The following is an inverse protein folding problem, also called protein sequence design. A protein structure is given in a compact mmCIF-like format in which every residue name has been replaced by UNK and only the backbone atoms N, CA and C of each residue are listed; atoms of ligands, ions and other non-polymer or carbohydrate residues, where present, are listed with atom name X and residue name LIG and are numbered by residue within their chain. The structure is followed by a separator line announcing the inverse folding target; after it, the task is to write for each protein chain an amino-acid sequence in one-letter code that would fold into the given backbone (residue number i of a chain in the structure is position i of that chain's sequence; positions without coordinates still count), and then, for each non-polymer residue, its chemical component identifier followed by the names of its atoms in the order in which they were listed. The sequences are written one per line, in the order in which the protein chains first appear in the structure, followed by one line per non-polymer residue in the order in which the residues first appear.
data_IF_069136686283
#
_entry.id   IF_069136686283
#
_cell.length_a   1.000
_cell.length_b   1.000
_cell.length_c   1.000
_cell.angle_alpha   90.00
_cell.angle_beta   90.00
_cell.angle_gamma   90.00
#
_symmetry.space_group_name_H-M   'P 1'
#
loop_
_entity.id
_entity.type
_entity.pdbx_description
1 polymer ?
#
# COMPACT_ATOMS: atom_id res chain seq x y z
N UNK A 1 -18.24 8.62 -4.01
CA UNK A 1 -17.25 9.05 -4.30
C UNK A 1 -16.71 8.43 -5.60
N UNK A 2 -16.71 8.77 -6.99
CA UNK A 2 -16.00 8.02 -8.46
C UNK A 2 -14.60 8.13 -8.26
N UNK A 3 -14.32 6.93 -8.14
CA UNK A 3 -12.91 6.39 -8.27
C UNK A 3 -12.48 7.07 -9.86
N UNK A 4 -10.81 7.33 -9.39
CA UNK A 4 -10.13 8.00 -10.62
C UNK A 4 -10.41 6.21 -11.96
N UNK A 5 -10.77 6.83 -13.27
CA UNK A 5 -10.21 6.11 -13.76
C UNK A 5 -9.15 5.88 -14.91
N UNK A 6 -9.14 4.91 -16.05
CA UNK A 6 -7.81 4.17 -16.50
C UNK A 6 -7.77 5.70 -17.26
N UNK A 7 -8.05 6.38 -17.83
CA UNK A 7 -7.88 7.56 -18.56
C UNK A 7 -7.57 9.03 -17.99
N UNK A 8 -7.89 9.13 -16.26
CA UNK A 8 -7.27 9.97 -15.29
C UNK A 8 -5.92 9.80 -15.36
N UNK A 9 -5.75 8.57 -14.58
CA UNK A 9 -4.52 7.63 -14.67
C UNK A 9 -3.53 8.41 -16.08
N UNK A 10 -3.84 8.25 -16.86
CA UNK A 10 -3.12 8.10 -18.22
C UNK A 10 -3.08 9.65 -18.25
N UNK A 11 -3.88 10.50 -18.79
CA UNK A 11 -3.69 11.55 -18.47
C UNK A 11 -2.65 12.27 -17.44
N UNK A 12 -2.67 12.34 -16.05
CA UNK A 12 -1.63 12.81 -15.34
C UNK A 12 -0.36 11.97 -15.56
N UNK A 13 -0.02 10.88 -15.59
CA UNK A 13 1.12 10.00 -15.64
C UNK A 13 1.57 10.51 -17.11
N UNK A 14 1.26 10.81 -18.30
CA UNK A 14 1.78 11.50 -19.32
C UNK A 14 2.44 12.64 -19.10
N UNK A 15 1.47 13.88 -18.43
CA UNK A 15 1.48 14.91 -17.55
C UNK A 15 2.85 15.04 -16.82
N UNK A 16 3.18 14.13 -16.07
CA UNK A 16 4.53 13.47 -14.85
C UNK A 16 5.63 13.17 -15.46
N UNK A 17 5.37 12.54 -16.91
CA UNK A 17 6.57 12.31 -17.26
C UNK A 17 6.96 12.47 -18.84
N UNK A 18 6.01 13.75 -18.93
CA UNK A 18 7.05 15.05 -20.16
C UNK A 18 8.37 15.02 -20.44
N UNK A 19 9.33 15.68 -19.20
CA UNK A 19 10.66 14.83 -19.76
C UNK A 19 11.40 13.68 -20.27
N UNK A 20 10.78 12.81 -20.14
CA UNK A 20 11.16 11.42 -20.24
C UNK A 20 10.86 10.84 -21.43
N UNK A 21 12.15 10.28 -22.40
CA UNK A 21 11.51 9.85 -23.35
C UNK A 21 10.75 8.21 -23.47
N UNK A 22 9.97 8.01 -23.80
CA UNK A 22 9.13 6.93 -23.52
C UNK A 22 9.25 5.57 -24.29
N UNK A 23 9.78 5.99 -25.53
CA UNK A 23 10.98 4.89 -26.72
C UNK A 23 11.67 3.84 -25.66
N UNK A 24 12.38 5.03 -24.19
CA UNK A 24 13.22 4.25 -23.23
C UNK A 24 12.72 3.86 -21.97
N UNK A 25 11.69 3.66 -22.57
CA UNK A 25 10.38 3.03 -20.63
C UNK A 25 10.40 1.33 -21.19
N UNK A 26 11.02 0.78 -20.23
CA UNK A 26 11.17 -0.89 -20.38
C UNK A 26 10.20 -1.09 -19.56
N UNK A 27 9.79 -0.72 -18.75
CA UNK A 27 8.24 -0.93 -17.42
C UNK A 27 8.03 -0.52 -17.00
N UNK A 28 6.63 -1.12 -16.54
CA UNK A 28 5.74 -0.15 -15.58
C UNK A 28 5.50 -0.48 -14.30
N UNK A 29 5.92 -1.01 -13.53
CA UNK A 29 5.26 -1.53 -12.09
C UNK A 29 3.56 -1.19 -11.68
N UNK A 30 3.16 -1.65 -11.30
CA UNK A 30 1.51 -1.11 -10.96
C UNK A 30 0.71 -2.36 -10.07
N UNK A 31 0.13 -1.99 -9.17
CA UNK A 31 -1.01 -2.75 -8.12
C UNK A 31 -1.82 -3.32 -9.33
N UNK A 32 -2.16 -4.39 -8.21
CA UNK A 32 -3.52 -5.40 -9.15
C UNK A 32 -4.54 -4.91 -9.40
N UNK A 33 -5.49 -3.65 -9.39
CA UNK A 33 -6.01 -3.11 -10.05
C UNK A 33 -6.69 -3.25 -11.36
N UNK A 34 -8.08 -3.31 -11.53
CA UNK A 34 -7.93 -3.61 -13.76
C UNK A 34 -8.15 -2.29 -13.58
N UNK A 35 -8.22 -1.17 -13.18
CA UNK A 35 -7.88 0.04 -13.72
C UNK A 35 -6.65 0.53 -14.33
N UNK A 36 -5.41 0.03 -13.68
CA UNK A 36 -4.04 0.21 -13.53
C UNK A 36 -4.11 -0.74 -14.90
N UNK A 37 -4.13 -1.78 -15.26
CA UNK A 37 -3.79 -2.72 -16.08
C UNK A 37 -4.68 -2.04 -17.48
N UNK A 38 -5.71 -1.23 -17.25
CA UNK A 38 -6.09 -0.74 -18.68
C UNK A 38 -5.33 0.73 -18.67
N UNK A 39 -4.81 1.29 -18.31
CA UNK A 39 -4.25 2.22 -18.03
C UNK A 39 -3.00 1.90 -18.86
N UNK A 40 -1.86 0.83 -18.69
CA UNK A 40 -0.87 0.77 -19.21
C UNK A 40 -1.00 0.18 -20.65
N UNK A 41 -2.45 -0.61 -21.23
CA UNK A 41 -2.72 -0.79 -21.83
C UNK A 41 -3.16 0.20 -23.26
N UNK A 42 -4.09 1.20 -22.56
CA UNK A 42 -4.27 2.36 -23.75
C UNK A 42 -2.69 3.38 -23.22
N UNK A 43 -1.70 3.35 -22.61
CA UNK A 43 -0.49 4.19 -22.90
C UNK A 43 0.33 3.51 -23.67
N UNK A 44 0.37 1.85 -23.97
CA UNK A 44 1.05 0.86 -25.06
C UNK A 44 0.42 1.33 -26.63
N UNK A 45 -0.75 1.28 -26.48
CA UNK A 45 -1.60 1.72 -27.71
C UNK A 45 -1.23 3.12 -28.13
N UNK A 46 -1.99 4.17 -27.46
CA UNK A 46 -1.64 5.40 -28.16
C UNK A 46 -0.15 5.91 -28.03
N UNK A 47 0.76 5.23 -27.70
CA UNK A 47 2.20 5.64 -27.74
C UNK A 47 3.37 4.99 -28.96
N UNK A 48 2.53 3.67 -29.21
CA UNK A 48 2.77 2.37 -29.94
C UNK A 48 3.77 1.74 -29.52
N UNK A 49 4.48 1.76 -27.83
CA UNK A 49 5.01 1.48 -27.22
C UNK A 49 4.86 -0.17 -26.95
N UNK A 50 6.29 -0.69 -26.49
CA UNK A 50 5.67 -2.19 -25.91
C UNK A 50 6.75 -2.14 -24.62
N UNK A 51 5.88 -2.62 -23.27
CA UNK A 51 6.46 -2.34 -21.98
C UNK A 51 7.06 -4.30 -21.07
N UNK A 52 7.69 -4.52 -20.76
CA UNK A 52 7.60 -5.82 -20.37
C UNK A 52 6.75 -5.22 -19.14
N UNK A 53 5.96 -7.27 -19.15
CA UNK A 53 4.98 -7.17 -17.91
C UNK A 53 5.71 -8.08 -17.27
N UNK A 54 5.65 -7.45 -16.35
CA UNK A 54 6.03 -8.35 -15.04
C UNK A 54 5.05 -9.03 -13.91
N UNK A 55 3.85 -8.44 -14.46
CA UNK A 55 2.77 -9.06 -13.30
C UNK A 55 2.55 -7.75 -12.76
N UNK A 56 1.28 -8.08 -11.71
CA UNK A 56 1.49 -7.05 -10.77
C UNK A 56 2.28 -7.32 -9.03
N UNK A 57 2.58 -6.21 -8.36
CA UNK A 57 2.70 -6.00 -7.58
C UNK A 57 2.37 -7.13 -6.59
N UNK A 58 3.48 -7.84 -6.58
CA UNK A 58 3.45 -9.29 -5.20
C UNK A 58 3.35 -8.96 -3.81
N UNK A 59 3.24 -7.95 -3.07
CA UNK A 59 3.17 -7.33 -2.00
C UNK A 59 1.65 -7.37 -1.90
N UNK A 60 0.60 -7.32 -3.06
CA UNK A 60 -0.59 -6.88 -2.61
C UNK A 60 -1.17 -8.27 -2.32
N UNK A 61 -0.74 -9.11 -3.62
CA UNK A 61 -1.15 -10.61 -2.92
C UNK A 61 -1.10 -11.33 -1.81
N UNK A 62 0.18 -11.05 -1.35
CA UNK A 62 0.47 -11.31 0.44
C UNK A 62 -0.45 -10.58 1.23
N UNK A 63 -0.39 -8.93 1.04
CA UNK A 63 -1.78 -8.49 1.88
C UNK A 63 -3.11 -8.81 1.95
N UNK A 64 -3.88 -9.12 0.31
CA UNK A 64 -4.80 -10.10 0.38
C UNK A 64 -4.44 -11.16 0.87
N UNK A 65 -4.22 -11.96 1.34
CA UNK A 65 -3.91 -13.22 1.48
C UNK A 65 -4.40 -13.14 3.13
N UNK A 66 -3.05 -12.30 3.89
CA UNK A 66 -3.46 -11.63 5.11
C UNK A 66 -4.74 -11.02 5.65
N UNK A 67 -5.28 -10.50 5.01
CA UNK A 67 -6.37 -10.03 4.81
C UNK A 67 -7.86 -10.99 4.70
N UNK A 68 -7.33 -11.94 3.95
CA UNK A 68 -8.94 -13.12 4.00
C UNK A 68 -8.16 -14.13 4.99
N UNK A 69 -6.93 -14.12 5.31
CA UNK A 69 -7.28 -15.37 6.96
C UNK A 69 -7.58 -14.43 8.24
N UNK A 70 -7.35 -13.18 8.30
CA UNK A 70 -7.66 -12.77 9.70
C UNK A 70 -9.39 -12.29 9.68
N UNK A 71 -9.72 -12.18 8.40
CA UNK A 71 -11.20 -11.93 8.30
C UNK A 71 -11.75 -13.67 8.28
N UNK A 72 -11.50 -14.54 8.16
CA UNK A 72 -11.95 -15.89 8.42
C UNK A 72 -11.69 -16.26 9.79
N UNK A 73 -10.85 -16.03 10.25
CA UNK A 73 -10.83 -16.20 12.09
C UNK A 73 -11.59 -15.41 12.73
N UNK A 74 -12.36 -14.34 12.51
CA UNK A 74 -13.03 -13.92 13.51
C UNK A 74 -12.63 -13.22 14.43
N UNK A 75 -11.15 -12.81 14.91
CA UNK A 75 -10.34 -12.38 15.50
C UNK A 75 -10.71 -10.77 15.91
N UNK A 76 -10.88 -10.09 16.99
CA UNK A 76 -10.77 -8.26 17.12
C UNK A 76 -9.24 -8.01 17.07
N UNK A 77 -8.64 -8.92 16.24
CA UNK A 77 -7.20 -8.57 16.32
C UNK A 77 -7.07 -7.03 15.80
N UNK A 78 -7.17 -6.56 15.09
CA UNK A 78 -7.56 -4.90 14.44
C UNK A 78 -8.34 -4.06 15.53
N UNK A 79 -8.88 -4.73 16.29
CA UNK A 79 -9.63 -3.90 17.26
C UNK A 79 -8.41 -3.42 18.72
N UNK A 80 -8.05 -5.26 18.97
CA UNK A 80 -7.19 -4.44 19.85
C UNK A 80 -5.96 -3.98 19.44
N UNK A 81 -5.40 -4.14 18.46
CA UNK A 81 -4.29 -3.19 18.04
C UNK A 81 -4.45 -1.54 17.70
N UNK A 82 -5.60 -0.95 17.24
CA UNK A 82 -6.34 -0.38 16.95
C UNK A 82 -6.45 0.34 18.94
N UNK A 83 -6.79 -0.22 20.01
CA UNK A 83 -7.22 0.15 21.15
C UNK A 83 -5.97 0.50 21.71
N UNK A 84 -4.75 -0.55 21.48
CA UNK A 84 -3.58 -0.54 22.34
C UNK A 84 -2.96 0.93 21.30
N UNK A 85 -2.96 1.35 20.34
CA UNK A 85 -2.23 2.81 19.65
C UNK A 85 -3.04 3.77 20.69
N UNK A 86 -4.33 3.94 20.16
CA UNK A 86 -5.10 5.01 21.41
C UNK A 86 -4.90 4.88 22.59
N UNK A 87 -4.89 3.93 23.35
CA UNK A 87 -4.72 4.12 24.98
C UNK A 87 -2.96 5.07 25.52
N UNK A 88 -1.96 4.51 24.49
CA UNK A 88 -0.80 4.87 24.67
C UNK A 88 -0.86 6.87 23.86
N UNK A 89 -1.57 7.05 22.95
CA UNK A 89 -1.49 7.52 21.81
C UNK A 89 -2.22 9.17 22.69
N UNK A 90 -3.45 8.95 23.55
CA UNK A 90 -4.47 9.70 24.17
C UNK A 90 -4.29 9.95 25.45
N UNK A 91 -3.31 8.92 26.12
CA UNK A 91 -2.42 9.03 27.39
C UNK A 91 -1.52 8.91 27.56
N UNK A 92 -0.74 10.11 28.06
CA UNK A 92 0.07 10.42 28.48
C UNK A 92 0.60 9.82 29.47
N UNK A 93 -0.07 9.73 30.49
CA UNK A 93 0.15 8.99 31.56
C UNK A 93 0.19 7.34 31.55
N UNK A 94 -0.28 6.68 30.84
CA UNK A 94 -0.25 5.51 30.31
C UNK A 94 0.84 4.92 29.86
N UNK A 95 1.44 5.97 28.98
CA UNK A 95 3.23 5.94 28.28
C UNK A 95 3.86 5.98 29.39
N UNK A 96 3.94 6.91 30.48
CA UNK A 96 4.83 7.35 31.22
C UNK A 96 5.38 6.22 32.11
N UNK A 97 3.92 5.22 32.51
CA UNK A 97 3.81 4.19 33.95
C UNK A 97 3.94 3.10 32.70
N UNK A 98 4.02 2.80 31.62
CA UNK A 98 4.60 1.85 30.51
C UNK A 98 5.66 1.85 30.47
N UNK A 99 6.63 3.18 30.09
CA UNK A 99 8.38 2.83 29.93
C UNK A 99 8.79 3.23 31.38
N UNK A 100 7.91 3.56 32.65
CA UNK A 100 8.67 3.08 33.79
C UNK A 100 8.64 2.10 34.51
N UNK A 101 7.59 0.88 33.92
CA UNK A 101 7.72 -0.39 34.30
C UNK A 101 8.73 -1.35 33.21
N UNK A 102 9.19 -0.87 31.83
CA UNK A 102 9.39 -1.79 30.88
C UNK A 102 10.60 -1.23 30.71
N UNK A 103 11.36 0.09 30.81
CA UNK A 103 12.19 1.03 30.22
C UNK A 103 12.30 1.14 28.55
N UNK A 104 11.16 0.87 28.51
CA UNK A 104 10.72 0.86 26.98
C UNK A 104 10.28 2.21 26.27
N UNK A 105 10.47 2.91 25.67
CA UNK A 105 10.07 4.04 24.48
C UNK A 105 9.21 3.96 23.13
N UNK A 106 9.76 2.48 22.72
CA UNK A 106 8.66 1.93 21.86
C UNK A 106 7.07 1.81 22.09
N UNK A 107 5.99 2.20 21.18
CA UNK A 107 4.83 2.38 21.45
C UNK A 107 4.02 1.70 20.25
N UNK A 108 2.87 1.26 20.56
CA UNK A 108 2.50 0.74 19.42
C UNK A 108 1.84 1.74 17.99
N UNK A 109 2.12 1.07 17.13
CA UNK A 109 2.07 2.54 15.72
C UNK A 109 0.69 2.27 15.11
N UNK A 110 0.11 3.19 14.56
CA UNK A 110 -1.21 3.35 14.09
C UNK A 110 -1.76 1.97 12.84
N UNK A 111 -2.09 1.33 13.20
CA UNK A 111 -2.44 -0.61 12.25
C UNK A 111 -3.03 0.40 11.40
N UNK A 112 -2.79 -0.24 10.23
CA UNK A 112 -3.17 0.00 8.79
C UNK A 112 -3.66 -1.07 8.29
N UNK A 113 -5.57 -0.97 7.78
CA UNK A 113 -6.07 -1.93 7.77
C UNK A 113 -5.86 -2.36 6.36
N UNK A 114 -5.11 -1.64 5.51
CA UNK A 114 -4.79 -2.16 3.79
C UNK A 114 -3.64 -2.56 3.46
N UNK A 115 -2.47 -2.12 4.60
CA UNK A 115 -1.18 -2.82 4.69
C UNK A 115 -0.54 -3.33 5.60
N UNK A 116 -1.11 -4.76 5.57
CA UNK A 116 -0.57 -5.45 6.75
C UNK A 116 0.62 -6.01 6.75
N UNK A 117 1.72 -6.18 5.61
CA UNK A 117 3.27 -6.44 5.50
C UNK A 117 3.61 -5.46 6.30
N UNK A 118 4.62 -5.27 6.77
CA UNK A 118 5.74 -4.03 6.35
C UNK A 118 6.93 -4.70 6.02
N UNK A 119 7.14 -3.85 4.62
CA UNK A 119 8.82 -4.24 3.89
C UNK A 119 9.87 -3.56 5.07
N UNK A 120 9.77 -4.36 6.13
CA UNK A 120 11.02 -4.31 6.95
C UNK A 120 12.17 -5.06 6.01
N UNK A 121 13.54 -4.39 6.81
CA UNK A 121 15.21 -4.92 6.20
C UNK A 121 14.82 -6.21 6.25
N UNK A 122 15.00 -7.00 5.69
CA UNK A 122 15.60 -8.45 6.23
C UNK A 122 17.10 -8.24 6.48
N UNK A 123 17.31 -8.20 7.77
CA UNK A 123 18.58 -8.47 8.67
C UNK A 123 19.22 -9.83 7.87
#
# INVERSE_FOLDING_TARGET
MTGATSQDILKHFKEGIKPLHLNKLLQISIDGPNVNWKFVKLLCEEEEITLLEIGSCGLHVVHGAFQTGHNSVKWMVIDALSSFYFLFKDSLARRAAFTKLTNQTVFPLKYCRVRWVESVTVI
#
